data_IF_333844256433
#
_entry.id   IF_333844256433
#
_cell.length_a   1.000
_cell.length_b   1.000
_cell.length_c   1.000
_cell.angle_alpha   90.00
_cell.angle_beta   90.00
_cell.angle_gamma   90.00
#
_symmetry.space_group_name_H-M   'P 1'
#
loop_
_entity.id
_entity.type
_entity.pdbx_description
1 polymer ?
#
# COMPACT_ATOMS: atom_id res chain seq x y z
N UNK A 1 -21.97 5.14 -18.01
CA UNK A 1 -22.11 3.94 -18.58
C UNK A 1 -21.11 3.15 -17.95
N UNK A 2 -20.90 2.07 -16.91
CA UNK A 2 -20.06 1.09 -16.19
C UNK A 2 -19.14 0.49 -17.01
N UNK A 3 -17.37 0.73 -17.43
CA UNK A 3 -16.46 -0.03 -17.76
C UNK A 3 -16.45 -1.30 -17.14
N UNK A 4 -16.91 -1.79 -16.35
CA UNK A 4 -16.69 -2.83 -15.77
C UNK A 4 -17.40 -3.92 -16.45
N UNK A 5 -18.26 -4.00 -17.67
CA UNK A 5 -18.64 -5.29 -18.12
C UNK A 5 -17.39 -5.73 -19.22
N UNK A 6 -16.76 -4.80 -19.62
CA UNK A 6 -15.26 -5.19 -20.41
C UNK A 6 -14.12 -5.86 -19.17
N UNK A 7 -13.78 -5.71 -17.97
CA UNK A 7 -12.79 -5.89 -17.22
C UNK A 7 -13.39 -7.27 -16.98
N UNK A 8 -14.38 -7.43 -16.64
CA UNK A 8 -15.01 -9.01 -16.04
C UNK A 8 -14.39 -10.35 -17.22
N UNK A 9 -14.62 -10.00 -18.47
CA UNK A 9 -14.41 -10.75 -19.88
C UNK A 9 -13.01 -11.01 -19.70
N UNK A 10 -11.86 -10.20 -18.90
CA UNK A 10 -10.48 -10.45 -19.84
C UNK A 10 -9.54 -10.96 -18.37
N UNK A 11 -10.63 -10.81 -16.78
CA UNK A 11 -9.76 -11.68 -15.97
C UNK A 11 -10.16 -13.20 -15.66
N UNK A 12 -8.77 -13.91 -15.72
CA UNK A 12 -8.68 -15.22 -15.79
C UNK A 12 -8.66 -16.08 -14.45
N UNK A 13 -8.03 -15.37 -13.41
CA UNK A 13 -7.92 -15.64 -12.29
C UNK A 13 -7.68 -14.37 -11.14
N UNK A 14 -8.41 -14.55 -10.30
CA UNK A 14 -8.49 -13.10 -9.23
C UNK A 14 -8.34 -14.03 -7.63
N UNK A 15 -7.65 -12.86 -6.69
CA UNK A 15 -7.42 -12.88 -5.27
C UNK A 15 -7.26 -11.39 -5.04
N UNK A 16 -8.49 -11.72 -3.79
CA UNK A 16 -8.58 -10.29 -2.85
C UNK A 16 -7.47 -10.69 -1.59
N UNK A 17 -6.47 -9.90 -1.27
CA UNK A 17 -6.04 -9.49 0.32
C UNK A 17 -6.23 -8.16 1.06
N UNK A 18 -7.52 -8.31 1.65
CA UNK A 18 -7.76 -7.40 3.33
C UNK A 18 -6.44 -6.94 3.66
N UNK A 19 -6.61 -5.49 3.74
CA UNK A 19 -5.14 -5.39 5.21
C UNK A 19 -5.52 -3.72 5.67
N UNK A 20 -6.57 -3.98 6.73
CA UNK A 20 -6.76 -2.26 6.87
C UNK A 20 -7.84 -1.97 6.07
N UNK A 21 -7.08 -0.56 6.32
CA UNK A 21 -7.26 0.21 5.04
C UNK A 21 -6.72 0.07 3.65
N UNK A 22 -6.36 -0.85 3.24
CA UNK A 22 -5.32 -0.80 1.51
C UNK A 22 -5.99 -2.65 1.66
N UNK A 23 -6.43 -2.89 0.05
CA UNK A 23 -7.21 -4.13 -0.58
C UNK A 23 -6.21 -4.44 -2.10
N UNK A 24 -5.42 -5.26 -1.71
CA UNK A 24 -4.78 -5.90 -2.61
C UNK A 24 -5.51 -6.63 -3.79
N UNK A 25 -5.34 -6.66 -5.34
CA UNK A 25 -5.94 -7.48 -5.84
C UNK A 25 -5.07 -8.14 -6.79
N UNK A 26 -4.92 -9.34 -7.03
CA UNK A 26 -4.15 -10.33 -8.28
C UNK A 26 -4.62 -10.72 -8.83
N UNK A 27 -4.54 -10.43 -9.92
CA UNK A 27 -5.48 -10.45 -11.74
C UNK A 27 -4.61 -11.20 -12.61
N UNK A 28 -4.85 -12.16 -13.08
CA UNK A 28 -4.38 -13.08 -14.40
C UNK A 28 -5.51 -12.43 -15.29
N UNK A 29 -4.62 -12.09 -15.72
CA UNK A 29 -5.36 -10.94 -17.47
C UNK A 29 -4.34 -11.40 -19.02
N UNK A 30 -4.77 -12.32 -19.48
CA UNK A 30 -4.54 -12.38 -21.43
C UNK A 30 -4.50 -10.87 -22.17
N UNK A 31 -3.06 -11.19 -22.92
CA UNK A 31 -3.43 -9.65 -24.03
C UNK A 31 -3.86 -10.38 -25.22
N UNK A 32 -3.89 -9.13 -25.62
CA UNK A 32 -4.81 -9.57 -26.85
C UNK A 32 -4.17 -10.57 -28.09
N UNK A 33 -2.73 -11.25 -27.70
CA UNK A 33 -1.85 -12.34 -28.23
C UNK A 33 -1.91 -13.63 -27.70
N UNK A 34 -3.11 -13.74 -26.40
CA UNK A 34 -3.39 -14.87 -25.42
C UNK A 34 -2.15 -15.17 -24.46
N UNK A 35 -0.67 -14.24 -24.46
CA UNK A 35 0.01 -14.60 -23.36
C UNK A 35 -0.95 -14.10 -21.85
N UNK A 36 -0.44 -14.09 -21.11
CA UNK A 36 -0.64 -14.05 -19.58
C UNK A 36 -0.39 -12.95 -18.81
N UNK A 37 -0.28 -12.11 -18.46
CA UNK A 37 0.53 -11.06 -17.41
C UNK A 37 -0.73 -10.96 -16.23
N UNK A 38 0.63 -10.38 -14.73
CA UNK A 38 -0.20 -10.44 -13.69
C UNK A 38 -0.44 -8.52 -13.76
N UNK A 39 -1.16 -8.41 -12.87
CA UNK A 39 -2.27 -7.09 -12.51
C UNK A 39 -2.32 -7.30 -10.91
N UNK A 40 -0.96 -6.79 -10.49
CA UNK A 40 -1.24 -6.24 -8.97
C UNK A 40 -1.95 -4.98 -8.23
N UNK A 41 -2.86 -5.07 -7.91
CA UNK A 41 -3.52 -3.33 -7.56
C UNK A 41 -3.98 -3.17 -6.24
N UNK A 42 -2.83 -1.96 -5.33
CA UNK A 42 -3.34 -1.61 -3.99
C UNK A 42 -4.69 -0.32 -4.52
N UNK A 43 -5.66 -0.77 -3.38
CA UNK A 43 -6.38 -0.05 -3.38
C UNK A 43 -6.28 0.57 -1.83
N UNK A 44 -6.13 1.59 -1.72
CA UNK A 44 -5.96 2.70 -0.24
C UNK A 44 -6.98 3.51 -0.59
N UNK A 45 -7.93 3.54 0.76
CA UNK A 45 -8.86 4.07 1.35
C UNK A 45 -8.03 4.81 2.42
N UNK A 46 -8.43 6.53 1.47
CA UNK A 46 -8.05 8.02 2.82
C UNK A 46 -9.46 8.92 2.81
N UNK A 47 -9.14 8.71 4.05
CA UNK A 47 -10.02 9.14 5.08
C UNK A 47 -9.88 11.05 5.26
N UNK A 48 -10.88 11.64 5.15
CA UNK A 48 -10.66 13.41 5.56
C UNK A 48 -11.08 13.44 6.75
N UNK A 49 -10.98 14.67 7.03
CA UNK A 49 -10.94 15.23 9.14
C UNK A 49 -12.70 15.25 9.04
N UNK A 50 -13.01 15.80 7.06
CA UNK A 50 -14.43 15.70 7.74
C UNK A 50 -15.50 14.22 7.65
N UNK A 51 -14.97 13.25 7.73
CA UNK A 51 -15.54 12.31 7.57
C UNK A 51 -15.34 11.35 6.57
N UNK A 52 -15.29 12.15 4.88
CA UNK A 52 -15.31 11.67 3.84
C UNK A 52 -14.24 10.88 3.71
N UNK A 53 -14.49 10.02 2.15
CA UNK A 53 -13.43 9.39 1.90
C UNK A 53 -13.34 8.84 0.34
N UNK A 54 -11.67 8.65 0.25
CA UNK A 54 -11.87 8.11 -1.49
C UNK A 54 -11.03 6.97 -1.16
N UNK A 55 -10.72 6.20 -2.43
CA UNK A 55 -9.98 5.04 -2.79
C UNK A 55 -8.39 5.59 -3.99
N UNK A 56 -7.62 5.43 -3.52
CA UNK A 56 -6.51 5.68 -4.82
C UNK A 56 -5.99 4.43 -4.56
N UNK A 57 -5.59 4.16 -5.70
CA UNK A 57 -5.14 2.68 -6.64
C UNK A 57 -3.53 3.13 -7.32
N UNK A 58 -2.64 2.04 -6.44
CA UNK A 58 -1.61 2.10 -7.24
C UNK A 58 -1.86 0.43 -8.19
N UNK A 59 -1.10 0.38 -9.25
CA UNK A 59 -1.59 -0.37 -10.20
C UNK A 59 -0.08 -0.84 -10.75
N UNK A 60 0.48 -1.96 -11.04
CA UNK A 60 1.56 -2.75 -11.35
C UNK A 60 1.16 -3.63 -12.57
N UNK A 61 1.62 -3.59 -13.10
CA UNK A 61 1.77 -4.97 -14.89
C UNK A 61 3.10 -5.21 -14.64
N UNK A 62 2.90 -6.80 -14.13
CA UNK A 62 3.95 -7.55 -14.61
C UNK A 62 3.66 -8.94 -16.05
N UNK A 63 4.71 -8.59 -16.72
CA UNK A 63 4.69 -9.48 -18.02
C UNK A 63 5.82 -10.49 -17.72
N UNK A 64 5.15 -11.98 -18.43
CA UNK A 64 5.54 -13.49 -18.09
C UNK A 64 7.31 -13.37 -17.88
N UNK A 65 7.94 -12.94 -18.76
CA UNK A 65 9.42 -12.72 -18.75
C UNK A 65 10.10 -12.22 -17.45
N UNK A 66 9.43 -11.40 -16.59
CA UNK A 66 9.63 -10.97 -15.22
C UNK A 66 9.54 -11.98 -14.34
N UNK A 67 8.50 -12.98 -14.61
CA UNK A 67 8.09 -13.36 -13.28
C UNK A 67 9.53 -14.27 -12.18
N UNK A 68 9.71 -14.66 -12.88
CA UNK A 68 11.12 -15.10 -12.17
C UNK A 68 12.20 -14.47 -11.41
N UNK A 69 12.47 -13.74 -11.88
CA UNK A 69 13.32 -11.83 -10.95
C UNK A 69 12.62 -11.58 -10.49
N UNK A 70 11.45 -10.97 -10.78
CA UNK A 70 10.16 -10.51 -9.56
C UNK A 70 10.28 -11.35 -8.18
N UNK A 71 9.78 -12.54 -8.37
CA UNK A 71 9.71 -13.40 -7.46
C UNK A 71 10.62 -13.16 -6.46
N UNK A 72 11.92 -13.93 -7.27
CA UNK A 72 12.81 -13.82 -6.48
C UNK A 72 13.44 -12.80 -5.52
N UNK A 73 13.73 -11.61 -5.86
CA UNK A 73 13.74 -10.52 -5.09
C UNK A 73 12.58 -10.57 -4.46
N UNK A 74 11.55 -10.32 -4.38
CA UNK A 74 10.58 -10.02 -3.53
C UNK A 74 10.29 -10.85 -2.62
N UNK A 75 11.00 -11.99 -2.85
CA UNK A 75 11.01 -12.88 -2.12
C UNK A 75 12.26 -12.54 -0.88
N UNK A 76 13.06 -12.36 -1.17
CA UNK A 76 14.56 -12.05 -0.39
C UNK A 76 13.88 -10.83 0.26
N UNK A 77 13.41 -9.74 -0.42
CA UNK A 77 12.99 -8.85 0.22
C UNK A 77 12.70 -8.59 1.50
N UNK A 78 11.39 -9.90 1.50
CA UNK A 78 10.39 -9.68 2.51
C UNK A 78 11.22 -10.74 3.54
N UNK A 79 12.10 -11.66 3.26
CA UNK A 79 13.00 -12.80 3.86
C UNK A 79 13.47 -11.86 4.98
N UNK A 80 14.17 -11.14 4.31
CA UNK A 80 15.45 -10.01 5.31
C UNK A 80 14.75 -9.22 6.02
N UNK A 81 13.44 -8.72 5.45
CA UNK A 81 12.30 -7.36 7.02
C UNK A 81 12.40 -8.69 8.37
N UNK A 82 11.68 -9.60 7.62
CA UNK A 82 11.54 -10.89 8.67
C UNK A 82 12.23 -11.01 9.71
N UNK A 83 13.87 -11.53 8.93
CA UNK A 83 15.04 -11.95 9.43
C UNK A 83 15.35 -10.63 10.58
N UNK A 84 15.58 -9.58 9.93
CA UNK A 84 15.96 -8.31 10.62
C UNK A 84 14.99 -7.65 11.87
N UNK A 85 13.71 -7.95 11.91
CA UNK A 85 12.53 -7.50 13.04
C UNK A 85 11.81 -7.93 13.36
N UNK A 86 11.62 -9.74 13.36
CA UNK A 86 10.90 -10.57 13.33
C UNK A 86 9.25 -10.61 12.74
N UNK A 87 8.55 -11.43 12.87
CA UNK A 87 7.07 -10.97 12.92
C UNK A 87 6.17 -10.39 12.82
N UNK A 88 6.62 -9.40 14.23
CA UNK A 88 6.03 -8.67 14.72
C UNK A 88 5.70 -7.11 14.12
N UNK A 89 4.36 -7.09 14.13
CA UNK A 89 4.05 -5.73 13.17
C UNK A 89 4.26 -4.61 14.50
N UNK A 90 4.80 -3.85 14.69
CA UNK A 90 5.16 -2.49 15.16
C UNK A 90 4.37 -1.51 14.60
N UNK A 91 3.17 -1.04 14.65
CA UNK A 91 2.33 -0.41 14.87
C UNK A 91 1.78 -0.16 15.74
N UNK A 92 1.01 1.36 16.08
CA UNK A 92 0.03 1.61 16.53
C UNK A 92 -1.22 1.04 16.55
N UNK A 93 -1.36 0.44 15.47
CA UNK A 93 -2.57 -0.41 15.34
C UNK A 93 -2.66 -1.68 15.79
N UNK A 94 -1.90 -2.28 15.61
CA UNK A 94 -1.65 -3.62 15.92
C UNK A 94 -0.48 -3.69 17.67
N UNK A 95 -0.75 -2.70 18.47
CA UNK A 95 -0.53 -3.17 19.81
C UNK A 95 -2.29 -3.38 20.43
N UNK A 96 -1.94 -4.27 21.47
CA UNK A 96 -3.08 -4.90 22.12
C UNK A 96 -3.85 -4.30 22.90
N UNK A 97 -3.69 -2.86 23.07
CA UNK A 97 -4.42 -2.07 23.60
C UNK A 97 -5.04 -1.01 23.18
N UNK A 98 -4.70 -1.62 21.28
CA UNK A 98 -5.57 -0.07 20.14
C UNK A 98 -6.77 -0.01 20.51
N UNK A 99 -7.53 1.07 21.34
CA UNK A 99 -8.81 1.33 21.00
C UNK A 99 -8.86 2.22 19.59
N UNK A 100 -10.13 1.86 19.16
CA UNK A 100 -10.19 2.82 17.79
C UNK A 100 -10.83 3.80 18.19
N UNK A 101 -9.92 5.05 18.51
CA UNK A 101 -10.65 6.11 18.29
C UNK A 101 -11.71 6.63 17.61
N UNK A 102 -13.33 6.57 17.82
CA UNK A 102 -14.31 6.83 16.73
C UNK A 102 -14.23 8.12 17.52
N UNK A 103 -13.90 9.19 16.42
CA UNK A 103 -13.90 10.42 16.58
C UNK A 103 -15.66 10.97 16.43
N UNK A 104 -16.12 10.40 17.70
CA UNK A 104 -17.66 11.51 17.87
C UNK A 104 -17.09 12.73 18.42
N UNK A 105 -17.52 13.89 17.33
CA UNK A 105 -17.79 15.16 17.65
C UNK A 105 -18.36 15.83 19.12
N UNK A 106 -16.92 16.57 19.86
CA UNK A 106 -17.46 17.71 20.36
C UNK A 106 -16.71 18.75 21.37
N UNK A 107 -15.80 19.58 20.77
CA UNK A 107 -15.56 20.55 22.05
C UNK A 107 -14.55 20.81 23.36
N UNK A 108 -13.21 21.28 23.04
CA UNK A 108 -13.09 22.64 23.52
C UNK A 108 -11.80 22.46 24.56
N UNK A 109 -11.34 23.34 24.36
CA UNK A 109 -10.08 24.17 25.48
C UNK A 109 -8.68 23.89 25.47
N UNK A 110 -8.10 24.46 24.52
CA UNK A 110 -6.57 25.27 25.16
C UNK A 110 -5.44 24.17 25.25
N UNK A 111 -4.40 24.83 24.95
CA UNK A 111 -3.36 25.98 24.99
C UNK A 111 -2.00 25.13 25.80
N UNK A 112 -0.65 25.89 25.31
CA UNK A 112 0.22 25.83 25.58
C UNK A 112 1.35 24.34 25.55
N UNK A 113 2.40 24.38 25.13
CA UNK A 113 3.42 24.84 24.37
C UNK A 113 5.08 24.17 24.38
N UNK A 114 5.96 24.80 23.49
CA UNK A 114 7.15 24.06 23.60
C UNK A 114 7.94 22.77 23.39
N UNK A 115 8.02 22.18 22.16
CA UNK A 115 9.42 21.64 21.55
C UNK A 115 10.70 22.08 22.62
N UNK A 116 11.67 20.54 22.29
CA UNK A 116 12.92 20.36 22.38
C UNK A 116 13.09 19.29 21.45
N UNK A 117 14.22 19.68 20.55
CA UNK A 117 14.57 18.45 19.68
C UNK A 117 15.47 17.15 19.98
N UNK A 118 15.50 16.17 19.12
CA UNK A 118 16.30 15.37 18.79
C UNK A 118 15.78 14.91 17.60
N UNK A 119 16.15 15.38 16.33
CA UNK A 119 16.30 14.16 14.66
C UNK A 119 17.16 14.96 14.26
N UNK A 120 18.60 13.93 14.16
CA UNK A 120 19.28 14.17 12.78
C UNK A 120 19.53 12.73 12.35
N UNK A 121 19.14 12.50 11.61
CA UNK A 121 19.16 11.60 10.56
C UNK A 121 18.51 10.95 8.98
N UNK A 122 17.55 11.32 9.49
CA UNK A 122 16.47 11.22 8.25
C UNK A 122 16.27 11.65 6.77
N UNK A 123 16.81 12.83 6.84
CA UNK A 123 16.97 13.85 6.13
C UNK A 123 17.63 13.44 4.92
N UNK A 124 18.48 12.44 4.77
CA UNK A 124 19.84 12.49 3.61
C UNK A 124 19.27 11.15 2.78
N UNK A 125 18.11 10.92 2.59
CA UNK A 125 17.74 9.73 2.04
C UNK A 125 16.34 10.10 0.99
N UNK A 126 16.26 11.23 0.34
CA UNK A 126 15.44 12.47 -0.34
C UNK A 126 15.74 13.12 -1.62
N UNK A 127 16.83 13.56 -1.08
CA UNK A 127 16.98 14.01 -2.09
C UNK A 127 18.71 13.53 -3.66
N UNK A 128 18.01 12.93 -4.73
CA UNK A 128 18.88 12.80 -5.64
C UNK A 128 17.59 13.46 -6.65
N UNK A 129 18.81 14.22 -6.85
CA UNK A 129 18.69 15.28 -8.10
C UNK A 129 18.74 14.98 -9.62
N UNK A 130 17.97 14.32 -9.89
CA UNK A 130 17.63 14.28 -11.96
C UNK A 130 18.07 14.75 -12.95
N UNK A 131 19.29 15.94 -12.63
CA UNK A 131 19.13 16.60 -13.82
C UNK A 131 20.94 16.34 -14.24
N UNK A 132 21.51 14.91 -13.87
CA UNK A 132 22.85 14.83 -14.28
C UNK A 132 22.97 13.17 -14.37
N UNK A 133 21.93 12.34 -15.02
CA UNK A 133 21.87 11.25 -15.56
C UNK A 133 22.11 11.60 -17.15
#
# INVERSE_FOLDING_TARGET
MSDHGMMEKEEIFSKVLRAGRRTYFFDVRATKAGDYYLTITESKKFTNDDGSFHYKKHKIYLYKEDFSEFNEILREMTDYIITEKGDEVISERHQKDFKKEDYTANEDVSKNEESTDNSNSAEKFTDINFEDI
#
